data_IF_212679931647
#
_entry.id   IF_212679931647
#
_cell.length_a   1.000
_cell.length_b   1.000
_cell.length_c   1.000
_cell.angle_alpha   90.00
_cell.angle_beta   90.00
_cell.angle_gamma   90.00
#
_symmetry.space_group_name_H-M   'P 1'
#
loop_
_entity.id
_entity.type
_entity.pdbx_description
1 polymer ?
#
# COMPACT_ATOMS: atom_id res chain seq x y z
N UNK A 1 14.51 6.03 -20.73
CA UNK A 1 13.42 4.89 -20.42
C UNK A 1 13.14 4.93 -19.09
N UNK A 2 11.85 4.70 -19.17
CA UNK A 2 11.60 5.10 -17.34
C UNK A 2 11.99 3.72 -16.11
N UNK A 3 13.17 4.22 -15.38
CA UNK A 3 12.76 2.92 -14.35
C UNK A 3 11.78 2.39 -13.93
N UNK A 4 11.67 1.05 -14.04
CA UNK A 4 10.86 -0.03 -13.14
C UNK A 4 10.23 0.27 -11.92
N UNK A 5 9.57 0.75 -11.16
CA UNK A 5 9.43 0.33 -9.65
C UNK A 5 9.60 -1.33 -9.45
N UNK A 6 10.71 -1.18 -9.32
CA UNK A 6 11.35 -2.89 -8.64
C UNK A 6 11.56 -2.03 -6.76
N UNK A 7 10.82 -2.82 -5.93
CA UNK A 7 10.44 -3.11 -4.75
C UNK A 7 11.41 -3.79 -4.12
N UNK A 8 13.18 -3.83 -4.15
CA UNK A 8 13.84 -5.18 -3.54
C UNK A 8 13.63 -5.62 -2.01
N UNK A 9 13.66 -6.76 -1.75
CA UNK A 9 13.86 -7.87 -1.25
C UNK A 9 14.84 -7.56 -0.09
N UNK A 10 13.72 -7.02 1.19
CA UNK A 10 15.24 -6.97 2.14
C UNK A 10 15.84 -8.59 2.64
N UNK A 11 16.72 -8.27 2.88
CA UNK A 11 17.30 -9.91 3.40
C UNK A 11 16.71 -10.36 4.77
N UNK A 12 15.91 -10.35 5.31
CA UNK A 12 15.12 -10.80 5.84
C UNK A 12 13.69 -12.03 5.88
N UNK A 13 13.88 -13.49 5.78
CA UNK A 13 12.54 -14.12 5.15
C UNK A 13 11.75 -13.55 6.02
N UNK A 14 11.32 -13.70 6.89
CA UNK A 14 9.97 -12.79 7.81
C UNK A 14 9.80 -11.08 7.31
N UNK A 15 10.35 -10.68 6.61
CA UNK A 15 9.92 -9.38 6.50
C UNK A 15 8.99 -9.37 5.43
N UNK A 16 7.60 -8.80 5.21
CA UNK A 16 6.70 -8.26 4.47
C UNK A 16 7.26 -7.56 3.67
N UNK A 17 6.66 -7.72 2.55
CA UNK A 17 7.01 -6.43 1.23
C UNK A 17 5.82 -6.09 0.82
N UNK A 18 5.79 -5.06 0.17
CA UNK A 18 4.46 -3.99 -0.39
C UNK A 18 3.54 -5.48 -0.89
N UNK A 19 4.02 -6.33 -1.61
CA UNK A 19 2.82 -7.29 -2.52
C UNK A 19 2.41 -7.76 -1.13
N UNK A 20 2.91 -8.37 -0.17
CA UNK A 20 2.28 -8.73 1.19
C UNK A 20 1.25 -7.88 1.51
N UNK A 21 1.77 -6.73 1.87
CA UNK A 21 1.26 -5.86 2.81
C UNK A 21 -0.40 -4.93 2.03
N UNK A 22 -0.13 -4.51 0.74
CA UNK A 22 -1.06 -3.88 0.09
C UNK A 22 -0.54 -4.25 -1.30
N UNK A 23 -1.51 -5.81 -1.78
CA UNK A 23 -1.07 -6.33 -3.13
C UNK A 23 -1.91 -5.35 -4.05
N UNK A 24 -3.25 -4.71 -4.11
CA UNK A 24 -3.86 -4.37 -4.97
C UNK A 24 -2.51 -2.93 -5.56
N UNK A 25 -2.43 -2.19 -4.40
CA UNK A 25 -1.90 -0.73 -4.27
C UNK A 25 0.26 -1.22 -5.09
N UNK A 26 0.66 -2.57 -4.69
CA UNK A 26 1.58 -2.56 -5.85
C UNK A 26 1.77 -2.88 -6.62
N UNK A 27 0.62 -3.70 -7.21
CA UNK A 27 0.66 -4.30 -8.57
C UNK A 27 0.07 -2.46 -9.54
N UNK A 28 -0.40 -2.07 -8.66
CA UNK A 28 -0.86 -0.40 -9.41
C UNK A 28 0.68 0.25 -9.66
N UNK A 29 1.39 0.22 -8.87
CA UNK A 29 2.81 1.22 -8.59
C UNK A 29 3.75 0.54 -9.56
N UNK A 30 3.63 -0.99 -10.19
CA UNK A 30 4.46 -1.49 -11.54
C UNK A 30 4.19 -0.79 -12.49
N UNK A 31 2.70 -0.16 -12.81
CA UNK A 31 2.27 0.22 -13.84
C UNK A 31 2.78 2.03 -13.62
N UNK A 32 3.23 2.40 -13.08
CA UNK A 32 3.25 3.66 -13.18
C UNK A 32 4.68 4.14 -14.31
N UNK A 33 4.69 5.18 -14.91
CA UNK A 33 3.26 6.66 -14.83
C UNK A 33 2.47 5.86 -15.46
N UNK A 34 1.35 7.01 -15.07
CA UNK A 34 0.11 6.98 -15.59
C UNK A 34 0.11 8.23 -16.65
N UNK A 35 -0.45 8.18 -17.70
CA UNK A 35 -0.96 9.20 -18.42
C UNK A 35 -1.88 10.25 -17.65
N UNK A 36 -1.44 11.36 -17.73
CA UNK A 36 -1.78 12.63 -16.72
C UNK A 36 -3.41 12.89 -17.10
N UNK A 37 -4.10 12.48 -18.00
CA UNK A 37 -5.65 12.30 -18.23
C UNK A 37 -6.48 11.00 -18.62
N UNK A 38 -5.81 9.96 -17.76
CA UNK A 38 -6.65 8.76 -18.34
C UNK A 38 -7.20 8.50 -16.48
N UNK A 39 -8.35 8.05 -16.89
CA UNK A 39 -9.31 7.54 -16.65
C UNK A 39 -9.01 6.83 -15.48
N UNK A 40 -7.72 6.20 -15.68
CA UNK A 40 -6.97 4.88 -14.38
C UNK A 40 -6.30 6.34 -13.96
N UNK A 41 -5.58 6.99 -13.87
CA UNK A 41 -5.08 8.13 -12.89
C UNK A 41 -6.11 8.38 -11.94
N UNK A 42 -6.53 9.08 -12.52
CA UNK A 42 -7.90 9.56 -11.97
C UNK A 42 -8.93 8.69 -10.79
N UNK A 43 -9.11 7.60 -11.32
CA UNK A 43 -9.65 6.35 -10.37
C UNK A 43 -8.74 6.28 -9.00
N UNK A 44 -7.23 6.32 -9.51
CA UNK A 44 -6.35 6.03 -8.66
C UNK A 44 -6.18 7.23 -7.25
N UNK A 45 -6.39 8.61 -7.85
CA UNK A 45 -5.93 9.57 -7.38
C UNK A 45 -7.49 9.89 -6.25
N UNK A 46 -8.54 9.60 -6.55
CA UNK A 46 -9.87 9.88 -6.13
C UNK A 46 -9.83 8.66 -4.93
N UNK A 47 -9.62 7.16 -5.23
CA UNK A 47 -9.18 6.01 -3.65
C UNK A 47 -7.66 6.31 -3.16
N UNK A 48 -6.60 7.23 -3.20
CA UNK A 48 -5.63 7.49 -2.58
C UNK A 48 -6.50 8.79 -1.99
N UNK A 49 -7.59 9.34 -2.00
CA UNK A 49 -8.25 10.52 -0.71
C UNK A 49 -9.08 9.56 0.25
N UNK A 50 -9.32 8.47 -0.36
CA UNK A 50 -10.53 7.81 0.41
C UNK A 50 -9.46 6.83 1.23
N UNK A 51 -9.48 7.12 2.72
CA UNK A 51 -8.86 6.88 3.58
C UNK A 51 -8.71 5.16 4.07
N UNK A 52 -9.84 4.56 3.87
CA UNK A 52 -10.17 2.90 3.75
C UNK A 52 -10.00 2.56 2.88
N UNK A 53 -9.27 3.24 1.03
CA UNK A 53 -9.01 2.50 -0.05
C UNK A 53 -7.45 2.85 -0.55
N UNK A 54 -6.72 4.08 0.15
CA UNK A 54 -5.90 4.20 0.14
C UNK A 54 -4.58 2.94 0.65
N UNK A 55 -3.45 3.26 0.29
CA UNK A 55 -2.63 2.22 0.22
C UNK A 55 -2.68 1.66 1.57
N UNK A 56 -2.65 2.84 2.71
CA UNK A 56 -2.49 2.36 4.07
C UNK A 56 -3.79 1.56 4.74
N UNK A 57 -4.60 2.26 3.92
CA UNK A 57 -6.46 1.57 4.20
C UNK A 57 -6.23 0.23 4.17
N UNK A 58 -5.44 0.07 2.40
CA UNK A 58 -5.02 -1.74 2.04
C UNK A 58 -4.70 -2.35 3.24
N UNK A 59 -3.79 -1.83 3.76
CA UNK A 59 -2.48 -2.82 4.56
C UNK A 59 -3.52 -2.62 6.20
N UNK A 60 -4.60 -1.73 6.03
CA UNK A 60 -5.40 -2.71 7.43
C UNK A 60 -6.28 -2.96 7.36
N UNK A 61 -6.52 -4.08 5.81
CA UNK A 61 -7.98 -4.41 5.38
C UNK A 61 -9.01 -3.78 4.78
N UNK A 62 -8.71 -2.59 4.35
CA UNK A 62 -9.72 -1.61 4.01
C UNK A 62 -10.00 -0.43 5.20
N UNK A 63 -9.37 -0.62 6.01
CA UNK A 63 -10.21 -0.07 7.12
C UNK A 63 -9.34 1.72 7.47
N UNK A 64 -9.95 2.67 8.18
CA UNK A 64 -9.70 3.85 8.32
C UNK A 64 -8.71 4.30 9.94
N UNK A 65 -8.84 2.98 10.59
CA UNK A 65 -9.11 3.00 11.92
C UNK A 65 -7.47 3.46 12.32
N UNK A 66 -6.83 3.39 11.31
CA UNK A 66 -5.00 3.65 11.53
C UNK A 66 -5.06 5.46 11.45
N UNK A 67 -5.95 6.32 11.32
CA UNK A 67 -5.90 7.48 11.47
C UNK A 67 -6.09 7.99 12.72
N UNK A 68 -6.64 6.53 13.58
CA UNK A 68 -6.89 7.15 15.47
C UNK A 68 -5.59 5.78 16.43
N UNK A 69 -4.89 5.49 15.58
CA UNK A 69 -4.05 4.51 15.86
C UNK A 69 -2.49 5.01 15.66
N UNK A 70 -2.21 5.49 14.22
CA UNK A 70 -0.69 5.39 14.01
C UNK A 70 -0.72 6.86 13.12
N UNK A 71 -0.30 8.05 13.88
CA UNK A 71 0.25 9.39 13.29
C UNK A 71 0.80 8.71 11.86
N UNK A 72 2.14 7.88 11.94
CA UNK A 72 2.51 7.46 10.99
C UNK A 72 2.25 7.00 9.69
N UNK A 73 1.05 6.28 10.08
CA UNK A 73 0.16 5.78 9.00
C UNK A 73 -0.46 6.65 8.40
N UNK A 74 -1.00 7.80 9.04
CA UNK A 74 -1.37 9.23 8.52
C UNK A 74 -0.94 9.57 7.89
N UNK A 75 0.39 10.46 8.21
CA UNK A 75 1.35 11.07 7.25
C UNK A 75 1.60 10.18 5.83
N UNK A 76 1.79 8.88 6.05
CA UNK A 76 2.30 8.16 4.90
C UNK A 76 0.80 8.05 3.70
N UNK A 77 -0.30 8.00 4.35
CA UNK A 77 -1.49 8.17 3.92
C UNK A 77 -1.37 9.24 2.82
N UNK A 78 -1.91 10.74 3.43
CA UNK A 78 -1.43 11.87 2.69
C UNK A 78 -0.38 11.85 1.77
N UNK A 79 1.15 11.75 2.03
CA UNK A 79 2.53 11.86 1.61
C UNK A 79 2.01 11.24 0.07
N UNK A 80 1.41 9.77 0.38
CA UNK A 80 0.97 8.95 -0.90
C UNK A 80 0.07 10.01 -1.84
N UNK A 81 -0.88 10.42 -1.42
CA UNK A 81 -1.89 11.39 -1.82
C UNK A 81 -1.54 12.25 -2.82
N UNK A 82 -0.46 13.33 -1.92
CA UNK A 82 0.03 14.21 -2.32
C UNK A 82 1.12 14.26 -3.60
N UNK A 83 2.25 13.38 -3.20
CA UNK A 83 3.04 12.56 -4.39
C UNK A 83 2.46 11.96 -5.47
N UNK A 84 1.28 11.62 -5.30
CA UNK A 84 0.81 11.08 -7.02
C UNK A 84 0.25 12.09 -7.64
N UNK A 85 -0.33 13.06 -6.74
CA UNK A 85 -1.66 14.02 -7.55
C UNK A 85 -0.19 14.80 -8.33
N UNK A 86 0.76 15.18 -7.64
CA UNK A 86 2.42 16.26 -8.28
C UNK A 86 3.04 14.88 -8.83
N UNK A 87 2.57 14.05 -9.52
CA UNK A 87 3.54 13.15 -10.39
C UNK A 87 4.95 12.76 -9.86
N UNK A 88 5.09 12.83 -8.54
CA UNK A 88 6.41 12.75 -8.00
C UNK A 88 6.59 11.51 -7.72
N UNK A 89 6.95 10.95 -9.13
CA UNK A 89 7.09 9.08 -8.85
C UNK A 89 8.23 8.47 -7.98
N UNK A 90 9.43 9.50 -8.05
CA UNK A 90 10.74 9.49 -7.05
C UNK A 90 10.54 9.53 -5.33
N UNK A 91 9.55 10.56 -5.12
CA UNK A 91 9.12 10.55 -3.63
C UNK A 91 8.34 9.48 -3.37
N UNK A 92 6.90 8.67 -4.34
CA UNK A 92 6.27 7.91 -3.90
C UNK A 92 7.01 6.57 -3.79
N UNK A 93 8.27 6.66 -4.71
CA UNK A 93 8.80 5.21 -4.01
C UNK A 93 9.77 5.33 -3.01
N UNK A 94 10.21 6.43 -2.20
CA UNK A 94 10.92 6.43 -1.00
C UNK A 94 9.93 6.83 0.14
N UNK A 95 8.29 6.92 -0.32
CA UNK A 95 7.31 7.00 0.84
C UNK A 95 6.82 5.69 0.94
N UNK A 96 7.31 4.76 -0.21
CA UNK A 96 6.84 3.56 0.03
C UNK A 96 7.83 2.77 0.80
N UNK A 97 8.82 2.81 0.47
CA UNK A 97 10.50 2.27 1.34
C UNK A 97 9.94 2.31 3.03
N UNK A 98 10.10 3.74 2.48
CA UNK A 98 9.51 4.18 4.51
C UNK A 98 8.34 3.65 5.15
N UNK A 99 7.37 3.53 4.41
CA UNK A 99 6.44 2.47 4.52
C UNK A 99 6.65 1.44 4.68
N UNK A 100 6.80 0.56 3.87
CA UNK A 100 7.22 -1.08 4.33
C UNK A 100 8.01 -0.78 5.52
N UNK A 101 8.67 -0.35 5.59
CA UNK A 101 10.00 -0.27 6.92
C UNK A 101 9.49 -0.19 8.09
N UNK A 102 8.54 1.30 8.05
CA UNK A 102 7.26 1.29 9.36
C UNK A 102 6.83 -0.11 9.94
N UNK A 103 5.93 -0.84 8.46
CA UNK A 103 4.65 -1.56 8.87
C UNK A 103 5.60 -2.73 9.42
N UNK A 104 6.83 -3.14 8.85
CA UNK A 104 7.44 -4.56 9.18
C UNK A 104 7.58 -3.96 11.01
N UNK A 105 8.26 -2.71 11.31
CA UNK A 105 8.25 -2.43 12.84
C UNK A 105 7.26 -2.64 13.59
N UNK A 106 6.00 -2.06 13.10
CA UNK A 106 4.94 -1.51 13.90
C UNK A 106 3.65 -2.61 13.83
N UNK A 107 3.27 -3.08 12.84
CA UNK A 107 2.21 -3.70 11.81
C UNK A 107 2.35 -4.75 11.16
N UNK A 108 3.51 -5.51 11.20
CA UNK A 108 3.31 -7.15 11.02
C UNK A 108 2.73 -7.70 10.89
N UNK A 109 2.05 -7.98 12.28
CA UNK A 109 0.92 -8.40 12.93
C UNK A 109 -0.52 -8.75 12.60
N UNK A 110 -0.54 -7.45 12.18
CA UNK A 110 -1.77 -7.03 11.15
C UNK A 110 -2.06 -7.72 10.03
N UNK A 111 -1.34 -7.47 8.79
CA UNK A 111 -1.00 -8.60 7.83
C UNK A 111 -0.83 -10.08 7.95
N UNK A 112 -0.45 -10.70 9.00
CA UNK A 112 -0.35 -11.95 9.49
C UNK A 112 -1.55 -12.52 9.67
N UNK A 113 -2.51 -11.53 10.36
CA UNK A 113 -4.06 -11.54 11.17
C UNK A 113 -4.77 -11.99 9.54
N UNK A 114 -4.53 -10.93 9.12
CA UNK A 114 -5.49 -10.97 7.91
C UNK A 114 -5.15 -12.07 6.70
N UNK A 115 -4.15 -12.30 6.96
CA UNK A 115 -3.93 -13.68 6.23
C UNK A 115 -4.57 -14.87 6.49
N UNK A 116 -4.36 -14.89 7.77
CA UNK A 116 -4.61 -15.81 8.44
C UNK A 116 -6.56 -16.02 8.53
N UNK A 117 -6.79 -14.85 8.62
CA UNK A 117 -8.29 -14.90 8.43
C UNK A 117 -9.23 -14.98 6.63
N UNK A 118 -8.13 -14.81 5.67
CA UNK A 118 -8.48 -15.12 4.61
C UNK A 118 -8.62 -16.66 4.36
N UNK A 119 -7.37 -17.46 4.91
CA UNK A 119 -7.54 -18.70 4.78
C UNK A 119 -8.31 -19.14 5.58
N UNK A 120 -9.16 -19.23 6.35
CA UNK A 120 -10.26 -19.74 7.06
C UNK A 120 -11.50 -19.26 6.30
N UNK A 121 -11.58 -18.30 5.88
CA UNK A 121 -12.76 -18.16 4.77
C UNK A 121 -12.65 -19.15 3.92
N UNK A 122 -11.86 -19.09 2.78
CA UNK A 122 -11.34 -19.66 1.57
C UNK A 122 -11.64 -21.56 1.94
N UNK A 123 -11.28 -21.92 3.08
CA UNK A 123 -11.42 -23.24 3.63
C UNK A 123 -12.75 -23.59 4.00
N UNK A 124 -13.92 -22.55 4.62
CA UNK A 124 -15.00 -22.89 4.70
C UNK A 124 -16.02 -22.17 3.26
N UNK A 125 -15.69 -21.62 1.83
CA UNK A 125 -16.34 -21.31 1.51
C UNK A 125 -16.15 -22.90 0.54
N UNK A 126 -15.47 -23.95 0.82
CA UNK A 126 -14.70 -25.32 -0.05
C UNK A 126 -15.78 -26.38 0.69
N UNK A 127 -16.54 -26.05 1.66
CA UNK A 127 -17.06 -27.03 2.17
C UNK A 127 -18.84 -26.52 2.14
#
# INVERSE_FOLDING_TARGET
MPERFTFDKTSNPSSLTLTDIAPKWANRFKQLPVPTLSLKGLRWALELTAAERCLVGEAHGFSATYLQTCKACEMFCSNFQINFIIRSYKNLKKNTEKFVKHWNEKHAHITNELKGKRRIKLVATYR
#
